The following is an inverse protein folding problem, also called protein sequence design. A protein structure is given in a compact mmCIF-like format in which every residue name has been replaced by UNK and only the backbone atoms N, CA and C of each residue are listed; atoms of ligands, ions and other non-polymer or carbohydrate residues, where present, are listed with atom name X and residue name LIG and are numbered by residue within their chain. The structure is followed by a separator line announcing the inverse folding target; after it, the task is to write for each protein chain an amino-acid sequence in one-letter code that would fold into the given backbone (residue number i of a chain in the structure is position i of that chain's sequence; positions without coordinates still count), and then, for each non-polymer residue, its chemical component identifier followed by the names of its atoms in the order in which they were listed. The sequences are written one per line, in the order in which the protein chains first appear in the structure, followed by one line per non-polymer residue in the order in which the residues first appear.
data_IF_555094130553
#
_entry.id   IF_555094130553
#
_cell.length_a   1.000
_cell.length_b   1.000
_cell.length_c   1.000
_cell.angle_alpha   90.00
_cell.angle_beta   90.00
_cell.angle_gamma   90.00
#
_symmetry.space_group_name_H-M   'P 1'
#
loop_
_entity.id
_entity.type
_entity.pdbx_description
1 polymer ?
#
# COMPACT_ATOMS: atom_id res chain seq x y z
N UNK A 1 1.16 13.08 -20.46
CA UNK A 1 1.44 11.82 -20.58
C UNK A 1 -0.27 11.13 -21.15
N UNK A 2 -0.57 10.41 -22.52
CA UNK A 2 -1.30 9.73 -22.36
C UNK A 2 -1.67 8.29 -21.56
N UNK A 3 -3.09 8.07 -20.79
CA UNK A 3 -3.47 7.21 -20.41
C UNK A 3 -3.93 5.88 -20.96
N UNK A 4 -3.16 5.16 -21.28
CA UNK A 4 -3.93 3.83 -22.06
C UNK A 4 -3.44 2.60 -21.31
N UNK A 5 -3.77 1.30 -22.44
CA UNK A 5 -3.42 0.02 -21.81
C UNK A 5 -1.81 0.01 -22.06
N UNK A 6 -1.67 -1.16 -21.95
CA UNK A 6 0.24 -1.68 -22.01
C UNK A 6 0.26 -1.74 -23.21
N UNK A 7 -0.42 -2.19 -23.95
CA UNK A 7 -0.35 -2.22 -25.39
C UNK A 7 -0.70 -1.17 -25.95
N UNK A 8 -1.20 0.10 -26.00
CA UNK A 8 -1.09 1.43 -26.16
C UNK A 8 0.08 2.43 -26.24
N UNK A 9 1.25 1.39 -25.11
CA UNK A 9 2.22 2.16 -24.36
C UNK A 9 3.37 1.71 -25.22
N UNK A 10 2.99 0.32 -25.62
CA UNK A 10 3.85 -0.45 -26.84
C UNK A 10 3.84 0.43 -27.93
N UNK A 11 2.47 0.76 -28.84
CA UNK A 11 2.41 1.37 -29.91
C UNK A 11 2.70 2.49 -29.57
N UNK A 12 3.08 3.62 -28.57
CA UNK A 12 3.32 4.70 -28.36
C UNK A 12 4.72 4.56 -28.67
N UNK A 13 5.37 3.71 -28.30
CA UNK A 13 7.03 3.55 -27.84
C UNK A 13 7.80 3.32 -29.63
N UNK A 14 6.85 2.38 -30.05
CA UNK A 14 7.36 2.52 -31.60
C UNK A 14 7.39 3.00 -32.21
N UNK A 15 5.99 3.91 -32.13
CA UNK A 15 5.53 4.78 -32.67
C UNK A 15 6.57 6.50 -32.68
N UNK A 16 7.02 6.76 -31.53
CA UNK A 16 8.18 7.76 -31.78
C UNK A 16 9.32 7.60 -31.16
N UNK A 17 10.48 8.32 -30.89
CA UNK A 17 11.74 7.97 -30.78
C UNK A 17 11.91 7.45 -28.79
N UNK A 18 10.83 7.38 -28.34
CA UNK A 18 11.24 6.80 -27.08
C UNK A 18 12.29 5.80 -26.45
N UNK A 19 12.15 4.61 -27.40
CA UNK A 19 12.89 3.67 -27.26
C UNK A 19 14.68 4.35 -27.04
N UNK A 20 14.63 4.56 -28.59
CA UNK A 20 16.00 5.58 -28.77
C UNK A 20 16.28 6.76 -27.66
N UNK A 21 15.23 7.56 -27.16
CA UNK A 21 15.72 8.46 -26.16
C UNK A 21 16.36 7.74 -24.82
N UNK A 22 15.29 6.85 -24.35
CA UNK A 22 15.87 5.99 -23.35
C UNK A 22 16.53 4.90 -22.98
N UNK A 23 17.29 4.75 -24.61
CA UNK A 23 18.26 3.63 -24.45
C UNK A 23 17.80 2.13 -24.38
N UNK A 24 16.83 1.99 -24.56
CA UNK A 24 15.83 0.71 -24.58
C UNK A 24 15.69 -0.22 -25.62
N UNK A 25 15.77 -1.27 -25.68
CA UNK A 25 15.53 -2.33 -26.85
C UNK A 25 14.27 -2.22 -27.30
N UNK A 26 13.44 -2.59 -28.44
CA UNK A 26 12.24 -2.93 -28.51
C UNK A 26 11.43 -3.91 -27.82
N UNK A 27 10.23 -3.33 -27.36
CA UNK A 27 9.69 -4.06 -26.16
C UNK A 27 7.88 -4.67 -26.84
N UNK A 28 7.74 -5.73 -26.06
CA UNK A 28 6.53 -6.09 -26.62
C UNK A 28 5.34 -5.79 -25.07
N UNK A 29 4.32 -6.47 -25.11
CA UNK A 29 3.57 -6.05 -24.34
C UNK A 29 3.90 -6.90 -22.94
N UNK A 30 4.73 -8.32 -23.30
CA UNK A 30 4.48 -9.15 -22.40
C UNK A 30 5.92 -8.94 -21.50
N UNK A 31 6.66 -7.98 -22.56
CA UNK A 31 8.09 -7.38 -21.51
C UNK A 31 7.31 -6.55 -20.37
N UNK A 32 6.42 -5.83 -20.59
CA UNK A 32 6.31 -5.22 -19.91
C UNK A 32 5.10 -5.63 -18.62
N UNK A 33 4.68 -6.98 -19.00
CA UNK A 33 3.67 -7.77 -17.69
C UNK A 33 5.26 -7.88 -16.77
N UNK A 34 6.21 -8.74 -17.53
CA UNK A 34 7.10 -9.17 -16.51
C UNK A 34 8.08 -8.08 -15.55
N UNK A 35 7.95 -6.83 -16.04
CA UNK A 35 8.44 -5.75 -15.67
C UNK A 35 7.64 -5.35 -14.00
N UNK A 36 6.23 -5.38 -14.71
CA UNK A 36 5.13 -5.51 -13.20
C UNK A 36 5.73 -6.40 -12.38
N UNK A 37 5.83 -8.26 -12.61
CA UNK A 37 6.33 -8.80 -11.77
C UNK A 37 7.60 -8.81 -11.34
N UNK A 38 8.47 -8.45 -11.74
CA UNK A 38 9.46 -8.00 -11.25
C UNK A 38 9.71 -6.97 -9.87
N UNK A 39 8.74 -6.22 -10.68
CA UNK A 39 8.03 -5.21 -9.65
C UNK A 39 7.09 -5.30 -8.15
N UNK A 40 6.77 -6.42 -7.97
CA UNK A 40 6.20 -6.67 -7.57
C UNK A 40 6.81 -7.84 -6.06
N UNK A 41 7.83 -8.30 -6.65
CA UNK A 41 9.05 -9.01 -5.98
C UNK A 41 10.23 -8.27 -5.46
N UNK A 42 10.28 -6.74 -6.13
CA UNK A 42 11.34 -6.28 -5.48
C UNK A 42 10.72 -5.28 -4.28
N UNK A 43 9.52 -5.11 -3.88
CA UNK A 43 8.41 -3.96 -3.61
C UNK A 43 9.34 -3.88 -1.94
N UNK A 44 9.26 -5.14 -1.75
CA UNK A 44 10.00 -4.83 -0.31
C UNK A 44 11.52 -4.03 0.18
N UNK A 45 12.07 -4.67 -0.76
CA UNK A 45 13.72 -3.59 -1.45
C UNK A 45 13.37 -2.66 -1.94
N UNK A 46 12.36 -2.30 -2.17
CA UNK A 46 12.46 -0.97 -3.01
C UNK A 46 11.60 0.13 -1.47
N UNK A 47 10.61 -0.48 -1.09
CA UNK A 47 10.29 0.23 0.07
C UNK A 47 11.58 0.54 1.32
N UNK A 48 12.12 -0.43 1.51
CA UNK A 48 13.32 -0.31 2.63
C UNK A 48 14.59 0.69 1.87
N UNK A 49 14.30 0.25 0.40
CA UNK A 49 15.99 1.27 0.11
C UNK A 49 15.21 2.82 0.10
N UNK A 50 13.81 3.28 -0.30
CA UNK A 50 13.47 4.53 0.32
C UNK A 50 13.30 5.24 1.62
N UNK A 51 12.88 4.16 2.42
CA UNK A 51 12.72 4.35 3.84
C UNK A 51 14.07 4.66 4.32
N UNK A 52 15.36 3.73 4.11
CA UNK A 52 16.94 4.34 4.50
C UNK A 52 17.39 5.30 3.77
N UNK A 53 16.91 5.59 2.96
CA UNK A 53 17.51 7.03 2.23
C UNK A 53 17.17 8.21 3.14
N UNK A 54 15.58 8.26 3.36
CA UNK A 54 15.00 9.27 4.25
C UNK A 54 15.10 9.48 5.35
N UNK A 55 15.60 8.43 5.97
CA UNK A 55 15.59 7.92 7.36
C UNK A 55 16.90 7.10 8.05
N UNK A 56 17.74 7.65 8.86
CA UNK A 56 18.77 7.13 9.79
C UNK A 56 18.33 6.02 10.45
N UNK A 57 19.14 5.32 11.59
CA UNK A 57 18.62 4.79 12.52
C UNK A 57 18.23 5.42 13.63
N UNK A 58 19.02 6.60 13.89
CA UNK A 58 18.66 7.08 15.31
C UNK A 58 17.77 8.60 14.74
N UNK A 59 16.90 8.27 13.66
CA UNK A 59 15.64 9.56 13.52
C UNK A 59 15.01 8.66 12.50
N UNK A 60 14.35 7.58 12.76
CA UNK A 60 13.51 6.98 12.62
C UNK A 60 11.95 7.33 13.16
N UNK A 61 11.03 7.67 12.81
CA UNK A 61 10.09 7.98 13.00
C UNK A 61 9.01 7.76 14.00
N UNK A 62 8.40 8.33 15.18
CA UNK A 62 7.93 7.78 16.02
C UNK A 62 6.24 7.80 15.70
N UNK A 63 5.79 8.37 14.61
CA UNK A 63 4.46 8.30 14.44
C UNK A 63 3.93 8.18 12.75
N UNK A 64 2.93 6.98 12.30
CA UNK A 64 2.83 6.96 11.41
C UNK A 64 1.79 7.45 10.85
N UNK A 65 1.17 7.70 9.95
CA UNK A 65 -0.18 7.82 9.42
C UNK A 65 -0.93 6.63 8.46
N UNK A 66 -1.79 5.87 9.14
CA UNK A 66 -2.42 4.84 8.02
C UNK A 66 -3.94 5.08 7.50
N UNK A 67 -4.15 4.86 6.40
CA UNK A 67 -5.75 5.06 5.63
C UNK A 67 -5.60 3.70 4.99
N UNK A 68 -7.14 3.24 4.43
CA UNK A 68 -7.23 2.25 3.54
C UNK A 68 -8.34 2.84 2.67
N UNK A 69 -8.12 2.52 1.09
CA UNK A 69 -8.86 3.31 0.21
C UNK A 69 -9.35 1.37 -0.79
N UNK A 70 -10.28 2.29 -1.48
CA UNK A 70 -10.33 0.64 -2.51
C UNK A 70 -10.81 1.39 -4.10
N UNK A 71 -10.35 0.58 -4.67
CA UNK A 71 -10.41 1.02 -6.19
C UNK A 71 -11.39 -0.56 -6.77
N UNK A 72 -12.18 0.25 -7.47
CA UNK A 72 -12.87 -0.51 -8.28
C UNK A 72 -12.18 -1.58 -10.21
N UNK A 73 -12.78 -2.54 -9.69
CA UNK A 73 -12.32 -3.29 -10.82
C UNK A 73 -13.02 -3.66 -12.23
N UNK A 74 -13.18 -3.13 -13.59
CA UNK A 74 -14.42 -3.65 -14.27
C UNK A 74 -13.76 -5.05 -14.89
N UNK A 75 -12.73 -5.24 -14.48
CA UNK A 75 -12.19 -6.90 -15.09
C UNK A 75 -12.86 -7.99 -14.49
N UNK A 76 -13.10 -9.43 -15.00
CA UNK A 76 -13.16 -10.73 -14.28
C UNK A 76 -11.99 -11.11 -13.71
N UNK A 77 -10.45 -11.06 -14.21
CA UNK A 77 -9.43 -11.34 -14.39
C UNK A 77 -8.18 -10.79 -13.34
N UNK A 78 -8.88 -11.30 -11.55
CA UNK A 78 -7.81 -10.87 -10.60
C UNK A 78 -8.28 -11.62 -9.80
N UNK A 79 -7.20 -12.13 -8.89
CA UNK A 79 -7.02 -12.68 -7.34
C UNK A 79 -7.50 -12.12 -6.63
N UNK A 80 -7.22 -10.57 -6.32
CA UNK A 80 -7.55 -9.64 -5.16
C UNK A 80 -9.07 -9.19 -5.15
N UNK A 81 -9.57 -9.16 -6.32
CA UNK A 81 -10.52 -8.50 -6.56
C UNK A 81 -12.25 -9.37 -6.23
N UNK A 82 -12.69 -8.63 -5.44
CA UNK A 82 -14.06 -9.46 -4.49
C UNK A 82 -15.17 -8.22 -4.38
N UNK A 83 -15.95 -8.98 -3.93
CA UNK A 83 -17.41 -7.98 -3.53
C UNK A 83 -17.37 -7.35 -2.34
N UNK A 84 -16.86 -6.20 -1.93
CA UNK A 84 -16.88 -5.71 -0.37
C UNK A 84 -17.79 -4.31 -0.15
N UNK A 85 -17.36 -4.29 1.14
CA UNK A 85 -17.73 -2.86 1.40
C UNK A 85 -17.33 -1.77 0.58
N UNK A 86 -18.38 -1.30 0.36
CA UNK A 86 -18.14 -0.07 -0.94
C UNK A 86 -18.39 1.27 -0.27
N UNK A 87 -17.14 1.79 -0.25
CA UNK A 87 -16.97 2.92 0.30
C UNK A 87 -17.83 4.39 -0.26
N UNK A 88 -18.05 3.94 -1.72
CA UNK A 88 -18.29 5.21 -2.80
C UNK A 88 -19.62 5.30 -3.04
N UNK A 89 -20.44 4.17 -2.23
CA UNK A 89 -21.57 4.17 -2.72
C UNK A 89 -21.96 3.29 -4.18
N UNK A 90 -21.15 2.64 -4.83
CA UNK A 90 -21.24 1.97 -6.12
C UNK A 90 -21.32 0.44 -5.80
N UNK A 91 -22.33 -0.30 -5.40
CA UNK A 91 -23.14 -1.61 -5.02
C UNK A 91 -22.54 -2.22 -6.52
N UNK A 92 -22.74 -3.84 -6.41
CA UNK A 92 -22.40 -4.34 -7.23
C UNK A 92 -21.06 -4.49 -7.48
N UNK A 93 -20.09 -3.65 -7.63
CA UNK A 93 -18.75 -3.86 -8.16
C UNK A 93 -17.69 -4.58 -7.25
N UNK A 94 -16.71 -5.33 -8.48
CA UNK A 94 -15.65 -5.70 -7.40
C UNK A 94 -14.56 -4.99 -7.21
N UNK A 95 -13.99 -4.92 -6.06
CA UNK A 95 -12.97 -3.89 -5.55
C UNK A 95 -11.45 -4.73 -5.14
N UNK A 96 -10.56 -3.87 -5.04
CA UNK A 96 -9.47 -4.00 -4.51
C UNK A 96 -9.05 -3.39 -3.29
N UNK A 97 -8.85 -3.66 -2.09
CA UNK A 97 -8.79 -2.82 -1.21
C UNK A 97 -6.63 -2.32 -0.79
N UNK A 98 -6.87 -1.56 -1.29
CA UNK A 98 -5.19 -1.00 -0.56
C UNK A 98 -5.38 -0.21 0.76
N UNK A 99 -4.09 -0.47 1.43
CA UNK A 99 -3.45 -0.10 2.72
C UNK A 99 -2.12 1.10 2.38
N UNK A 100 -2.28 2.46 2.99
CA UNK A 100 -1.35 2.97 2.67
C UNK A 100 -0.38 3.58 4.01
N UNK A 101 0.66 3.14 3.95
CA UNK A 101 1.48 3.92 5.39
C UNK A 101 1.85 4.77 4.85
N UNK A 102 2.05 6.01 5.59
CA UNK A 102 3.28 7.08 5.37
C UNK A 102 3.98 7.48 7.00
N UNK A 103 4.76 8.46 7.17
CA UNK A 103 5.70 9.43 7.45
C UNK A 103 4.38 10.04 8.28
N UNK A 104 5.29 10.77 9.31
CA UNK A 104 4.52 12.05 9.85
C UNK A 104 4.22 13.56 9.06
N UNK A 105 5.09 13.32 7.71
CA UNK A 105 4.81 14.56 6.63
C UNK A 105 4.12 14.07 5.45
N UNK A 106 3.24 13.10 6.19
CA UNK A 106 2.41 12.36 5.01
C UNK A 106 2.99 11.59 3.44
N UNK A 107 3.93 11.58 3.82
CA UNK A 107 5.15 10.43 2.44
C UNK A 107 4.68 9.37 2.63
N UNK A 108 4.53 8.54 1.74
CA UNK A 108 4.41 7.12 1.27
C UNK A 108 5.48 6.42 1.87
N UNK A 109 5.89 5.95 3.02
CA UNK A 109 6.71 4.59 3.41
C UNK A 109 6.30 3.31 3.05
N UNK A 110 4.96 2.72 2.75
CA UNK A 110 4.51 1.20 2.70
C UNK A 110 3.30 1.23 1.56
N UNK A 111 2.78 0.46 1.03
CA UNK A 111 1.87 0.72 0.39
C UNK A 111 1.40 -1.43 0.31
N UNK A 112 0.13 -1.69 0.81
CA UNK A 112 -0.18 -3.03 0.60
C UNK A 112 -1.42 -3.53 0.07
N UNK A 113 -1.16 -4.50 -1.04
CA UNK A 113 -2.64 -4.60 -1.50
C UNK A 113 -3.78 -5.90 -0.83
N UNK A 114 -5.21 -5.56 -0.76
CA UNK A 114 -5.60 -6.77 0.36
C UNK A 114 -7.42 -7.47 -1.11
N UNK A 115 -7.59 -8.45 -1.04
CA UNK A 115 -8.43 -8.67 -1.47
C UNK A 115 -9.74 -7.51 -1.28
N UNK A 116 -10.46 -7.76 -2.19
CA UNK A 116 -11.76 -6.73 -2.08
C UNK A 116 -12.61 -6.77 -1.28
N UNK A 117 -12.30 -8.19 -0.25
CA UNK A 117 -13.68 -7.96 0.82
C UNK A 117 -12.83 -8.09 2.29
N UNK A 118 -11.69 -7.81 2.32
CA UNK A 118 -11.28 -7.03 3.42
C UNK A 118 -11.38 -6.29 4.10
N UNK A 119 -12.05 -6.38 5.70
CA UNK A 119 -12.63 -5.40 5.94
C UNK A 119 -11.12 -5.02 7.00
N UNK A 120 -11.61 -2.92 7.25
CA UNK A 120 -10.15 -2.37 7.68
C UNK A 120 -9.40 -2.56 9.07
N UNK A 121 -10.40 -3.37 9.76
CA UNK A 121 -9.88 -3.57 10.53
C UNK A 121 -8.93 -4.84 10.55
N UNK A 122 -8.88 -5.92 9.97
CA UNK A 122 -7.79 -7.07 9.69
C UNK A 122 -5.89 -5.99 8.78
N UNK A 123 -6.49 -5.03 7.80
CA UNK A 123 -5.40 -4.66 7.04
C UNK A 123 -4.09 -3.84 8.09
N UNK A 124 -4.94 -3.53 9.48
CA UNK A 124 -3.66 -2.72 10.64
C UNK A 124 -2.89 -3.60 11.05
N UNK A 125 -3.03 -5.03 11.36
CA UNK A 125 -1.66 -5.99 12.10
C UNK A 125 -0.64 -5.53 10.94
N UNK A 126 -1.11 -6.29 9.83
CA UNK A 126 -0.03 -5.95 8.95
C UNK A 126 1.33 -4.81 8.87
N UNK A 127 1.03 -3.26 9.48
CA UNK A 127 1.33 -2.33 9.34
C UNK A 127 2.05 -2.01 10.90
N UNK A 128 1.05 -2.79 12.14
CA UNK A 128 1.94 -3.01 13.00
C UNK A 128 3.02 -3.77 13.03
N UNK A 129 3.15 -4.81 12.23
CA UNK A 129 4.23 -5.77 12.62
C UNK A 129 5.85 -5.15 11.16
N UNK A 130 5.10 -4.19 10.14
CA UNK A 130 6.21 -3.44 9.54
C UNK A 130 6.94 -2.47 10.36
N UNK A 131 6.40 -1.58 10.79
CA UNK A 131 6.70 -0.63 11.40
C UNK A 131 7.66 -1.10 12.44
N UNK A 132 7.47 -1.97 13.53
CA UNK A 132 7.85 -2.87 14.65
C UNK A 132 8.71 -3.20 14.04
N UNK A 133 8.83 -4.68 12.78
CA UNK A 133 9.96 -5.46 12.80
C UNK A 133 10.88 -4.76 11.54
N UNK A 134 10.40 -4.21 10.70
CA UNK A 134 10.67 -4.02 9.44
C UNK A 134 11.52 -2.19 9.31
N UNK A 135 10.73 -1.63 9.77
CA UNK A 135 11.42 -0.36 9.88
C UNK A 135 12.13 0.18 11.20
N UNK A 136 12.21 -0.78 12.24
CA UNK A 136 12.67 -0.83 13.67
C UNK A 136 12.52 0.36 14.33
N UNK A 137 11.17 0.69 14.24
CA UNK A 137 10.30 1.39 15.39
C UNK A 137 9.81 1.20 16.63
N UNK A 138 10.25 2.22 17.58
CA UNK A 138 10.26 1.82 19.01
C UNK A 138 9.29 3.26 19.25
N UNK A 139 8.51 3.00 20.38
CA UNK A 139 8.10 3.99 20.89
C UNK A 139 6.77 4.52 19.73
N UNK A 140 5.86 3.77 18.60
CA UNK A 140 5.90 4.07 17.66
C UNK A 140 4.44 4.20 17.89
N UNK A 141 3.68 5.76 17.37
CA UNK A 141 2.44 5.81 17.61
C UNK A 141 2.02 5.52 15.92
N UNK A 142 0.75 4.30 15.91
CA UNK A 142 -0.28 4.74 14.85
C UNK A 142 -1.24 5.38 15.08
N UNK A 143 -1.97 6.41 13.65
CA UNK A 143 -2.98 6.99 13.57
C UNK A 143 -3.97 6.68 12.76
N UNK A 144 -4.90 6.03 13.20
CA UNK A 144 -5.78 5.53 11.90
C UNK A 144 -7.41 5.77 12.30
N UNK A 145 -8.27 5.30 11.61
CA UNK A 145 -9.55 5.76 11.48
C UNK A 145 -10.44 4.91 12.63
N UNK A 146 -11.50 5.51 13.26
CA UNK A 146 -12.15 4.70 14.10
C UNK A 146 -12.53 3.82 13.41
N UNK A 147 -12.74 3.23 11.92
CA UNK A 147 -13.08 1.97 11.63
C UNK A 147 -12.41 1.17 11.56
N UNK A 148 -10.53 1.51 11.86
CA UNK A 148 -9.51 0.68 11.43
C UNK A 148 -9.21 -0.13 12.81
N UNK A 149 -8.92 0.67 13.93
CA UNK A 149 -8.90 0.43 15.43
C UNK A 149 -10.12 0.48 16.22
N UNK A 150 -10.41 -1.11 16.53
CA UNK A 150 -10.90 -1.02 17.88
C UNK A 150 -10.43 -2.06 18.45
N UNK A 151 -11.09 -2.72 19.79
CA UNK A 151 -10.83 -3.57 20.88
C UNK A 151 -10.01 -4.52 20.89
N UNK A 152 -10.29 -5.47 19.59
CA UNK A 152 -8.99 -6.49 19.31
C UNK A 152 -7.83 -6.25 19.03
N UNK A 153 -7.98 -5.04 17.73
CA UNK A 153 -6.58 -4.47 17.46
C UNK A 153 -5.74 -3.70 18.58
N UNK A 154 -6.81 -3.08 19.70
CA UNK A 154 -5.80 -2.62 20.65
C UNK A 154 -5.10 -3.41 21.60
N UNK A 155 -6.00 -4.43 21.84
CA UNK A 155 -5.37 -6.03 22.47
C UNK A 155 -4.17 -6.31 21.81
N UNK A 156 -4.16 -6.32 20.48
CA UNK A 156 -3.25 -7.30 19.85
C UNK A 156 -1.71 -6.03 19.86
N UNK A 157 -2.51 -4.60 19.67
CA UNK A 157 -0.81 -3.75 20.10
C UNK A 157 -0.75 -3.58 21.49
N UNK A 158 -1.31 -4.48 22.58
CA UNK A 158 -0.83 -4.20 23.92
C UNK A 158 -0.29 -5.32 24.29
N UNK A 159 -0.48 -6.30 23.34
CA UNK A 159 -0.08 -7.65 23.60
C UNK A 159 1.43 -8.00 22.91
N UNK A 160 1.93 -6.98 22.37
CA UNK A 160 3.30 -7.17 21.61
C UNK A 160 4.06 -6.18 22.85
N UNK A 161 4.71 -6.77 23.71
CA UNK A 161 4.85 -5.54 24.97
C UNK A 161 6.02 -5.19 25.18
N UNK A 162 7.17 -6.20 23.68
CA UNK A 162 8.45 -5.86 23.43
C UNK A 162 8.24 -4.38 22.28
N UNK A 163 7.50 -3.84 22.10
CA UNK A 163 6.99 -2.80 21.22
C UNK A 163 6.26 -1.62 21.90
N UNK A 164 6.75 -0.89 22.22
CA UNK A 164 6.20 0.66 23.06
C UNK A 164 5.16 0.91 22.23
N UNK A 165 3.89 0.33 21.69
CA UNK A 165 2.91 0.80 21.14
C UNK A 165 1.53 1.57 20.95
N UNK A 166 1.88 2.71 20.19
CA UNK A 166 0.56 3.89 20.82
C UNK A 166 -0.10 3.81 19.38
N UNK A 167 -1.52 4.26 19.97
CA UNK A 167 -2.65 4.43 18.53
C UNK A 167 -3.53 5.53 18.45
N UNK A 168 -3.43 6.61 18.07
CA UNK A 168 -4.55 7.40 18.05
C UNK A 168 -5.49 7.78 16.93
N UNK A 169 -7.01 7.39 17.58
CA UNK A 169 -8.14 7.26 16.45
C UNK A 169 -9.33 8.25 17.03
N UNK A 170 -10.35 7.95 16.57
CA UNK A 170 -11.54 8.95 16.57
C UNK A 170 -12.43 8.00 17.37
N UNK A 171 -12.87 8.37 18.58
CA UNK A 171 -14.05 7.83 19.35
C UNK A 171 -15.27 7.87 18.76
N UNK A 172 -16.08 6.26 18.64
CA UNK A 172 -17.40 6.38 18.18
C UNK A 172 -18.01 6.97 19.24
N UNK A 173 -19.05 8.07 19.00
CA UNK A 173 -19.85 8.44 19.74
C UNK A 173 -20.96 7.05 20.00
N UNK A 174 -21.36 6.74 21.70
CA UNK A 174 -22.56 5.84 22.07
C UNK A 174 -23.65 6.14 20.95
#
# INVERSE_FOLDING_TARGET
MEQGSRLSAVRLANAHAACDVLELEAFNEDDLYQNLDWLAEQQVRIEDHLFRQRYSQDDIPELYLYDVTSSYLEGVCNALAAFGYCRDGKSGKRQIVYGLLCDPQGIPVSIEAFPGNTIDTKTFGSQVTKVAKRFGGKGVTLVGDRGMIKGPQIEQLQAEEDLDLHYITAITKP
#
